data_IF_334893515790
#
_entry.id   IF_334893515790
#
_cell.length_a   1.000
_cell.length_b   1.000
_cell.length_c   1.000
_cell.angle_alpha   90.00
_cell.angle_beta   90.00
_cell.angle_gamma   90.00
#
_symmetry.space_group_name_H-M   'P 1'
#
loop_
_entity.id
_entity.type
_entity.pdbx_description
1 polymer ?
#
# COMPACT_ATOMS: atom_id res chain seq x y z
N UNK A 1 -34.69 30.22 14.00
CA UNK A 1 -34.47 28.47 13.97
C UNK A 1 -33.51 27.69 13.15
N UNK A 2 -32.87 26.91 13.87
CA UNK A 2 -31.33 27.04 14.00
C UNK A 2 -31.24 25.44 12.86
N UNK A 3 -30.20 25.61 12.09
CA UNK A 3 -30.40 24.35 10.97
C UNK A 3 -28.94 24.02 11.68
N UNK A 4 -28.93 23.12 12.64
CA UNK A 4 -27.93 22.53 13.09
C UNK A 4 -27.32 21.48 12.08
N UNK A 5 -26.52 21.62 10.64
CA UNK A 5 -25.93 20.87 10.15
C UNK A 5 -25.03 19.67 10.52
N UNK A 6 -25.47 18.56 11.30
CA UNK A 6 -24.27 17.80 11.91
C UNK A 6 -23.08 17.15 11.15
N UNK A 7 -22.06 18.11 10.74
CA UNK A 7 -20.96 17.45 10.03
C UNK A 7 -20.25 16.25 10.88
N UNK A 8 -20.90 15.40 10.52
CA UNK A 8 -20.56 14.01 11.34
C UNK A 8 -18.80 13.31 10.51
N UNK A 9 -18.32 14.08 10.39
CA UNK A 9 -16.57 13.81 10.25
C UNK A 9 -16.08 13.06 11.19
N UNK A 10 -16.64 11.70 11.63
CA UNK A 10 -15.96 11.09 11.88
C UNK A 10 -14.56 10.73 11.48
N UNK A 11 -13.47 11.16 12.20
CA UNK A 11 -12.13 11.36 12.08
C UNK A 11 -11.79 10.39 12.42
N UNK A 12 -11.45 9.25 11.23
CA UNK A 12 -11.13 7.66 11.50
C UNK A 12 -10.12 7.62 12.93
N UNK A 13 -10.38 6.58 13.60
CA UNK A 13 -9.35 6.30 14.39
C UNK A 13 -8.52 5.38 14.03
N UNK A 14 -7.20 6.57 14.40
CA UNK A 14 -5.60 6.04 13.60
C UNK A 14 -5.32 4.77 14.82
N UNK A 15 -4.89 3.76 14.15
CA UNK A 15 -4.46 2.17 14.31
C UNK A 15 -2.78 2.35 15.01
N UNK A 16 -2.52 3.26 14.05
CA UNK A 16 -0.61 3.29 13.72
C UNK A 16 -0.57 5.24 13.88
N UNK A 17 0.29 5.81 14.34
CA UNK A 17 0.31 7.38 14.48
C UNK A 17 2.12 6.93 15.36
N UNK A 18 2.85 7.60 13.98
CA UNK A 18 4.40 8.12 15.03
C UNK A 18 4.67 9.51 14.79
N UNK A 19 5.68 9.99 15.78
CA UNK A 19 5.81 11.15 14.97
C UNK A 19 7.09 11.57 15.75
N UNK A 20 8.31 12.18 14.67
CA UNK A 20 9.62 11.83 14.73
C UNK A 20 10.27 11.00 15.14
N UNK A 21 9.74 9.62 14.40
CA UNK A 21 10.28 8.62 15.17
C UNK A 21 11.02 8.24 14.45
N UNK A 22 12.68 8.08 15.12
CA UNK A 22 13.93 7.92 14.28
C UNK A 22 14.42 6.52 15.40
N UNK A 23 15.32 5.49 14.88
CA UNK A 23 16.05 4.65 14.78
C UNK A 23 17.81 4.60 14.26
N UNK A 24 18.32 4.74 15.33
CA UNK A 24 19.64 4.32 14.71
C UNK A 24 20.69 3.15 15.30
N UNK A 25 21.21 2.69 14.18
CA UNK A 25 21.84 1.36 15.21
C UNK A 25 23.55 1.77 15.12
N UNK A 26 24.42 2.31 16.00
CA UNK A 26 25.58 3.14 16.50
C UNK A 26 25.09 4.71 15.29
N UNK A 27 26.24 4.56 14.48
CA UNK A 27 25.87 5.78 13.65
C UNK A 27 25.05 5.64 12.26
N UNK A 28 24.43 4.90 12.04
CA UNK A 28 23.46 4.09 10.71
C UNK A 28 22.43 4.53 11.36
N UNK A 29 22.02 5.08 10.41
CA UNK A 29 20.46 5.90 10.76
C UNK A 29 19.00 5.04 9.66
N UNK A 30 18.27 3.84 10.42
CA UNK A 30 17.77 3.04 9.51
C UNK A 30 16.20 3.57 9.64
N UNK A 31 16.10 4.48 10.10
CA UNK A 31 14.14 5.26 10.24
C UNK A 31 14.76 6.61 10.61
N UNK A 32 14.70 7.98 9.89
CA UNK A 32 14.49 9.03 10.11
C UNK A 32 13.23 9.91 10.32
N UNK A 33 13.03 10.62 11.33
CA UNK A 33 12.08 11.60 11.54
C UNK A 33 10.66 10.74 10.51
N UNK A 34 10.42 9.59 11.05
CA UNK A 34 8.72 9.48 10.48
C UNK A 34 7.85 9.39 11.13
N UNK A 35 7.40 10.16 10.36
CA UNK A 35 5.75 10.84 10.79
C UNK A 35 4.40 10.09 9.55
N UNK A 36 3.81 9.23 10.72
CA UNK A 36 2.79 8.62 9.65
C UNK A 36 1.75 8.37 10.86
N UNK A 37 0.53 7.88 9.70
CA UNK A 37 -0.75 7.85 10.64
C UNK A 37 -1.43 6.43 9.84
N UNK A 38 -1.83 5.42 10.31
CA UNK A 38 -2.72 4.82 9.23
C UNK A 38 -4.43 4.40 9.84
N UNK A 39 -5.21 4.76 9.59
CA UNK A 39 -6.50 4.35 9.76
C UNK A 39 -6.99 3.67 10.31
N UNK A 40 -7.79 2.94 10.56
CA UNK A 40 -8.55 1.79 11.39
C UNK A 40 -9.38 1.33 9.89
N UNK A 41 -9.36 -0.14 9.22
CA UNK A 41 -9.92 -0.75 8.66
C UNK A 41 -9.61 -0.41 7.11
N UNK A 42 -8.18 0.23 7.01
CA UNK A 42 -7.30 0.18 6.07
C UNK A 42 -6.29 -0.73 5.49
N UNK A 43 -6.12 -1.00 4.08
CA UNK A 43 -5.24 -1.08 3.80
C UNK A 43 -3.99 -0.10 3.44
N UNK A 44 -2.76 0.27 4.40
CA UNK A 44 -1.59 0.51 4.33
C UNK A 44 -0.63 -0.03 3.19
N UNK A 45 -0.02 0.39 2.64
CA UNK A 45 0.76 -0.11 1.51
C UNK A 45 2.35 0.65 2.26
N UNK A 46 3.25 0.47 2.58
CA UNK A 46 4.41 0.46 2.91
C UNK A 46 5.49 0.50 1.97
N UNK A 47 5.88 0.94 1.11
CA UNK A 47 6.97 0.83 -0.44
C UNK A 47 7.59 1.35 -0.35
N UNK A 48 9.16 0.75 -0.85
CA UNK A 48 9.95 1.22 -0.88
C UNK A 48 11.04 0.13 -1.52
N UNK A 49 12.26 0.70 -1.94
CA UNK A 49 12.95 -0.48 -2.01
C UNK A 49 13.97 -1.30 -1.19
N UNK A 50 14.89 -2.43 -1.84
CA UNK A 50 15.20 -3.48 -0.69
C UNK A 50 16.09 -2.28 0.22
N UNK A 51 16.32 -2.28 1.88
CA UNK A 51 17.09 -2.01 2.60
C UNK A 51 16.54 -0.58 3.10
N UNK A 52 15.55 0.11 2.63
CA UNK A 52 15.40 1.27 2.81
C UNK A 52 14.93 1.44 4.16
N UNK A 53 14.43 0.46 5.04
CA UNK A 53 14.00 0.36 6.61
C UNK A 53 12.46 0.28 6.58
N UNK A 54 11.99 -0.24 5.73
CA UNK A 54 10.79 -0.72 6.14
C UNK A 54 10.74 -2.15 6.75
N UNK A 55 10.98 -3.09 7.09
CA UNK A 55 11.68 -4.24 7.97
C UNK A 55 11.79 -3.47 9.42
N UNK A 56 12.49 -2.25 9.13
CA UNK A 56 12.89 -1.61 11.02
C UNK A 56 12.04 -1.18 11.19
N UNK A 57 11.07 -0.51 10.44
CA UNK A 57 9.85 0.18 11.01
C UNK A 57 8.95 -0.50 11.66
N UNK A 58 8.48 -1.95 10.74
CA UNK A 58 7.61 -2.90 11.46
C UNK A 58 7.97 -3.51 12.74
N UNK A 59 9.05 -3.64 12.95
CA UNK A 59 9.88 -4.44 14.42
C UNK A 59 9.71 -3.08 15.06
N UNK A 60 9.88 -1.46 15.10
CA UNK A 60 9.82 -0.35 15.90
C UNK A 60 8.09 -0.23 16.21
N UNK A 61 7.04 -0.88 15.16
CA UNK A 61 5.45 -0.69 15.51
C UNK A 61 5.24 -2.05 16.54
N UNK A 62 5.92 -3.12 15.86
CA UNK A 62 5.50 -4.28 16.81
C UNK A 62 6.30 -4.30 18.12
N UNK A 63 7.26 -3.46 18.52
CA UNK A 63 7.73 -3.29 19.79
C UNK A 63 9.12 -4.08 19.51
N UNK A 64 9.88 -4.41 18.91
CA UNK A 64 10.89 -5.71 19.01
C UNK A 64 11.87 -4.15 18.80
N UNK A 65 11.71 -3.36 18.52
CA UNK A 65 12.75 -2.47 18.82
C UNK A 65 12.38 -1.19 19.05
N UNK A 66 13.25 -0.57 20.09
CA UNK A 66 12.74 0.83 20.94
C UNK A 66 13.72 1.60 20.08
N UNK A 67 12.60 2.65 19.70
CA UNK A 67 13.34 3.83 18.92
C UNK A 67 14.55 4.86 19.87
N UNK A 68 15.10 5.42 18.83
CA UNK A 68 16.45 6.17 19.13
C UNK A 68 15.65 7.53 20.10
N UNK A 69 14.58 8.09 19.03
CA UNK A 69 13.93 9.09 19.00
C UNK A 69 12.77 9.49 18.66
N UNK A 70 11.81 10.69 19.34
CA UNK A 70 9.94 10.44 18.60
C UNK A 70 9.45 9.54 19.58
N UNK A 71 8.25 9.25 19.00
CA UNK A 71 6.92 9.15 19.69
C UNK A 71 6.87 8.06 18.43
N UNK A 72 5.72 6.98 19.01
CA UNK A 72 4.49 5.86 18.41
C UNK A 72 3.39 5.19 19.24
N UNK A 73 2.55 4.97 18.73
CA UNK A 73 1.30 4.80 18.94
C UNK A 73 0.67 3.66 18.07
N UNK A 74 0.83 2.34 18.64
CA UNK A 74 0.21 1.45 17.86
C UNK A 74 -1.30 1.07 18.85
N UNK A 75 -2.35 0.98 18.44
CA UNK A 75 -3.80 0.81 18.59
C UNK A 75 -4.17 1.34 20.07
N UNK A 76 -3.59 3.02 20.43
CA UNK A 76 -3.58 3.74 21.34
C UNK A 76 -2.44 3.39 21.90
N UNK A 77 -1.48 2.72 21.89
CA UNK A 77 -0.62 2.54 23.43
C UNK A 77 0.42 2.55 22.49
N UNK A 78 1.87 2.63 23.29
CA UNK A 78 3.30 2.46 23.29
C UNK A 78 3.89 0.90 23.01
N UNK A 79 3.79 0.14 21.75
CA UNK A 79 4.57 -1.03 21.85
C UNK A 79 5.61 -1.55 22.67
N UNK A 80 6.58 -0.50 23.63
CA UNK A 80 6.90 -0.70 24.34
C UNK A 80 6.77 -1.48 26.01
N UNK A 81 5.54 -1.09 26.24
CA UNK A 81 4.13 -1.21 27.13
C UNK A 81 3.22 -2.27 26.50
N UNK A 82 3.43 -2.86 25.73
CA UNK A 82 2.52 -3.91 24.99
C UNK A 82 1.96 -5.35 26.36
N UNK A 83 0.79 -5.06 26.67
CA UNK A 83 0.46 -7.04 27.48
C UNK A 83 0.12 -7.76 26.25
N UNK A 84 0.26 -8.70 27.19
CA UNK A 84 -0.05 -10.15 26.75
C UNK A 84 -1.80 -9.72 25.57
N UNK A 85 -2.56 -9.20 26.19
CA UNK A 85 -3.64 -9.36 25.44
C UNK A 85 -3.44 -8.08 24.39
N UNK A 86 -2.96 -7.04 24.60
CA UNK A 86 -2.57 -5.75 23.79
C UNK A 86 -1.72 -7.00 22.27
N UNK A 87 -0.98 -7.91 22.44
CA UNK A 87 0.05 -8.14 21.62
C UNK A 87 -0.99 -9.31 20.78
N UNK A 88 -1.75 -10.07 21.27
CA UNK A 88 -3.01 -10.52 20.92
C UNK A 88 -4.05 -10.59 19.85
N UNK A 89 -3.89 -8.65 20.08
CA UNK A 89 -4.61 -7.68 18.90
C UNK A 89 -3.87 -8.11 17.61
N UNK A 90 -2.45 -7.99 17.79
CA UNK A 90 -1.22 -7.71 16.28
C UNK A 90 -1.36 -9.37 15.84
N UNK A 91 -1.32 -9.35 14.60
CA UNK A 91 -0.89 -9.98 13.98
C UNK A 91 0.32 -9.87 13.13
N UNK A 92 1.60 -10.62 13.26
CA UNK A 92 3.31 -10.08 12.32
C UNK A 92 3.45 -11.44 11.34
N UNK A 93 3.13 -11.03 10.35
CA UNK A 93 3.47 -11.61 9.28
C UNK A 93 4.94 -11.84 8.60
N UNK A 94 6.15 -12.41 8.87
CA UNK A 94 7.59 -11.58 8.99
C UNK A 94 7.92 -12.89 7.58
N UNK A 95 8.69 -11.96 6.70
CA UNK A 95 9.45 -12.63 5.22
C UNK A 95 9.74 -13.70 5.58
N UNK A 96 10.56 -14.50 6.43
CA UNK A 96 10.94 -15.94 6.63
C UNK A 96 9.88 -16.64 6.79
N UNK A 97 9.61 -18.12 6.22
CA UNK A 97 8.80 -19.09 7.27
C UNK A 97 8.99 -19.08 8.50
N UNK A 98 7.84 -19.02 9.60
CA UNK A 98 8.20 -19.79 10.87
C UNK A 98 6.91 -20.62 10.80
N UNK A 99 7.10 -22.11 10.09
CA UNK A 99 6.73 -23.00 10.11
C UNK A 99 7.76 -24.14 10.52
N UNK A 100 6.95 -25.18 11.61
CA UNK A 100 7.54 -26.39 11.75
C UNK A 100 7.26 -27.58 10.53
N UNK A 101 8.40 -27.49 10.54
CA UNK A 101 8.87 -28.69 8.95
C UNK A 101 7.92 -30.01 9.03
N UNK A 102 8.17 -30.91 10.56
CA UNK A 102 7.77 -31.89 10.78
C UNK A 102 6.16 -31.94 11.07
N UNK A 103 5.59 -30.55 11.26
CA UNK A 103 4.24 -30.49 11.98
C UNK A 103 3.67 -30.46 10.12
N UNK A 104 2.29 -31.09 10.15
CA UNK A 104 0.90 -30.76 9.13
C UNK A 104 0.48 -29.73 8.89
N UNK A 105 0.03 -29.38 7.95
CA UNK A 105 -0.53 -27.99 7.52
C UNK A 105 -1.81 -27.41 8.88
N UNK A 106 -2.35 -28.59 9.35
CA UNK A 106 -2.86 -28.39 10.93
C UNK A 106 -2.59 -28.43 11.64
N UNK A 107 -1.36 -29.45 11.90
CA UNK A 107 -0.87 -29.15 13.10
C UNK A 107 0.21 -27.88 13.30
N UNK A 108 0.21 -26.89 12.36
CA UNK A 108 1.14 -26.03 12.50
C UNK A 108 -0.17 -25.01 12.79
N UNK A 109 -1.26 -25.04 12.28
CA UNK A 109 -2.59 -24.01 12.79
C UNK A 109 -3.08 -24.27 14.53
N UNK A 110 -2.87 -25.67 14.39
CA UNK A 110 -3.11 -25.37 15.86
C UNK A 110 -2.44 -25.51 17.31
N UNK A 111 -0.95 -25.66 16.06
CA UNK A 111 0.16 -24.83 17.50
C UNK A 111 0.34 -23.27 17.49
N UNK A 112 0.00 -22.79 16.39
CA UNK A 112 0.01 -21.53 16.26
C UNK A 112 -1.59 -21.08 17.31
N UNK A 113 -2.45 -21.50 17.00
CA UNK A 113 -3.47 -21.33 17.52
C UNK A 113 -3.47 -21.48 19.12
N UNK A 114 -2.68 -22.88 19.80
CA UNK A 114 -2.74 -23.13 20.97
C UNK A 114 -1.35 -21.77 21.42
N UNK A 115 -0.69 -21.58 20.95
CA UNK A 115 0.54 -20.01 21.48
C UNK A 115 -0.51 -19.04 21.68
N UNK A 116 -1.17 -18.43 20.94
CA UNK A 116 -2.16 -17.12 21.01
C UNK A 116 -3.25 -17.99 22.23
N UNK A 117 -3.35 -18.81 22.51
CA UNK A 117 -4.55 -19.27 23.64
C UNK A 117 -5.48 -19.25 23.67
N UNK A 118 -5.66 -19.62 22.09
CA UNK A 118 -7.28 -19.81 21.28
C UNK A 118 -7.89 -21.38 22.09
N UNK A 119 -9.37 -20.81 22.30
CA UNK A 119 -9.82 -22.16 22.89
C UNK A 119 -9.70 -23.71 21.94
N UNK A 120 -9.34 -24.99 22.87
CA UNK A 120 -9.30 -26.11 22.38
C UNK A 120 -10.41 -26.47 21.23
N UNK A 121 -12.07 -25.67 21.17
CA UNK A 121 -12.79 -26.13 20.50
C UNK A 121 -12.90 -25.24 19.23
N UNK A 122 -11.51 -25.23 18.58
CA UNK A 122 -10.91 -24.17 17.23
C UNK A 122 -11.22 -24.71 16.41
N UNK A 123 -11.87 -26.18 16.15
CA UNK A 123 -11.72 -26.89 14.73
C UNK A 123 -12.29 -26.27 13.97
N UNK A 124 -13.64 -25.48 13.84
CA UNK A 124 -14.36 -24.68 13.00
C UNK A 124 -13.99 -23.68 12.33
N UNK A 125 -13.10 -22.86 13.05
CA UNK A 125 -12.11 -21.59 13.10
C UNK A 125 -11.45 -22.18 12.18
N UNK A 126 -10.25 -23.04 12.41
CA UNK A 126 -9.01 -23.18 11.50
C UNK A 126 -9.51 -24.10 9.99
N UNK A 127 -10.73 -24.77 10.05
CA UNK A 127 -11.25 -25.43 8.88
C UNK A 127 -11.60 -23.83 8.57
N UNK A 128 -12.34 -22.89 8.73
CA UNK A 128 -12.47 -22.14 7.69
C UNK A 128 -11.01 -21.45 7.32
N UNK A 129 -10.60 -20.75 8.13
CA UNK A 129 -9.05 -20.42 7.63
C UNK A 129 -8.31 -21.32 6.55
N UNK A 130 -8.23 -22.94 6.67
CA UNK A 130 -7.77 -23.73 5.51
C UNK A 130 -8.49 -23.42 4.57
N UNK A 131 -10.00 -22.74 4.49
CA UNK A 131 -10.57 -22.48 3.46
C UNK A 131 -10.38 -21.31 3.04
N UNK A 132 -10.13 -20.34 3.48
CA UNK A 132 -9.86 -19.04 3.08
C UNK A 132 -8.10 -19.13 2.37
N UNK A 133 -7.25 -20.00 2.50
CA UNK A 133 -6.19 -19.81 1.97
C UNK A 133 -5.96 -21.29 1.44
N UNK A 134 -7.16 -21.77 0.36
CA UNK A 134 -6.82 -23.05 -0.29
C UNK A 134 -6.43 -24.03 0.42
N UNK A 135 -6.24 -24.70 1.08
CA UNK A 135 -5.19 -25.48 1.89
C UNK A 135 -6.09 -27.21 2.73
N UNK A 136 -7.07 -26.90 2.50
CA UNK A 136 -8.07 -27.92 3.72
C UNK A 136 -8.01 -29.23 2.75
N UNK A 137 -7.54 -29.38 1.16
CA UNK A 137 -7.06 -30.77 0.55
C UNK A 137 -5.69 -31.00 1.43
N UNK A 138 -4.92 -29.81 1.82
CA UNK A 138 -3.41 -30.36 2.40
C UNK A 138 -3.42 -31.00 3.59
N UNK A 139 -4.34 -30.60 4.49
CA UNK A 139 -4.65 -30.37 6.19
C UNK A 139 -3.78 -31.01 6.67
N UNK A 140 -3.30 -32.24 5.62
CA UNK A 140 -2.50 -33.40 6.34
C UNK A 140 -1.24 -34.02 5.58
N UNK A 141 -0.80 -33.45 5.31
CA UNK A 141 0.49 -33.32 4.46
C UNK A 141 1.47 -32.36 4.83
N UNK A 142 2.67 -32.60 5.29
CA UNK A 142 3.84 -32.18 6.27
C UNK A 142 4.32 -30.55 5.83
N UNK A 143 4.76 -29.97 6.50
CA UNK A 143 4.78 -28.09 6.23
C UNK A 143 6.48 -28.52 5.25
N UNK A 144 7.14 -28.80 5.36
CA UNK A 144 8.12 -29.14 4.64
C UNK A 144 8.26 -30.07 3.41
N UNK A 145 6.82 -30.92 2.51
CA UNK A 145 6.84 -30.63 1.66
C UNK A 145 5.63 -29.97 0.83
N UNK A 146 5.47 -28.97 1.53
CA UNK A 146 4.59 -27.80 0.76
C UNK A 146 5.26 -26.91 -0.13
N UNK A 147 4.68 -26.22 -1.32
CA UNK A 147 5.40 -25.42 -2.38
C UNK A 147 5.71 -24.13 -1.20
N UNK A 148 6.75 -23.50 -1.96
CA UNK A 148 7.24 -21.88 -1.39
C UNK A 148 5.72 -21.11 -1.28
N UNK A 149 4.99 -21.01 -2.10
CA UNK A 149 3.33 -20.70 -2.06
C UNK A 149 2.33 -20.92 -1.22
N UNK A 150 2.25 -22.22 -0.86
CA UNK A 150 1.67 -22.83 0.20
C UNK A 150 2.10 -22.75 1.39
N UNK A 151 3.17 -23.02 1.88
CA UNK A 151 3.85 -22.00 2.53
C UNK A 151 3.70 -20.91 3.17
N UNK A 152 3.73 -19.96 2.43
CA UNK A 152 2.91 -18.49 2.25
C UNK A 152 1.72 -18.41 2.82
N UNK A 153 0.76 -18.91 2.09
CA UNK A 153 -0.35 -19.39 2.26
C UNK A 153 -0.73 -19.71 4.00
N UNK A 154 -0.04 -20.83 4.45
CA UNK A 154 -0.05 -21.39 5.58
C UNK A 154 0.43 -20.36 6.71
N UNK A 155 1.60 -19.66 5.99
CA UNK A 155 2.26 -18.48 7.32
C UNK A 155 1.12 -17.42 7.51
N UNK A 156 0.58 -16.98 6.33
CA UNK A 156 -1.18 -16.12 6.94
C UNK A 156 -2.17 -17.01 7.64
N UNK A 157 -2.42 -17.95 7.23
CA UNK A 157 -3.13 -18.24 8.32
C UNK A 157 -3.12 -18.71 9.39
N UNK A 158 -1.56 -18.77 9.88
CA UNK A 158 -0.97 -18.86 11.31
C UNK A 158 -1.21 -17.89 11.86
N UNK A 159 -0.75 -16.70 11.08
CA UNK A 159 -1.14 -15.05 11.55
C UNK A 159 -2.43 -15.00 12.11
N UNK A 160 -3.46 -15.68 11.56
CA UNK A 160 -4.63 -15.23 11.28
C UNK A 160 -5.62 -15.96 12.45
N UNK A 161 -4.87 -16.64 13.31
CA UNK A 161 -5.37 -18.41 14.19
C UNK A 161 -6.36 -17.31 15.54
N UNK A 162 -5.77 -16.44 15.88
CA UNK A 162 -6.21 -15.50 16.81
C UNK A 162 -7.10 -14.20 16.94
N UNK A 163 -7.14 -13.85 15.19
CA UNK A 163 -8.00 -13.04 15.03
C UNK A 163 -7.69 -11.17 14.95
N UNK A 164 -6.15 -10.80 15.06
CA UNK A 164 -6.06 -9.84 15.28
C UNK A 164 -6.17 -8.38 14.57
N UNK A 165 -6.90 -7.58 15.28
CA UNK A 165 -7.49 -6.02 14.85
C UNK A 165 -6.65 -5.41 13.53
N UNK A 166 -5.48 -5.70 13.86
CA UNK A 166 -4.31 -5.19 13.14
C UNK A 166 -2.62 -6.15 12.85
N UNK A 167 -3.20 -6.29 11.54
CA UNK A 167 -2.08 -6.84 10.73
C UNK A 167 -0.65 -6.05 10.43
N UNK A 168 0.22 -6.31 10.37
CA UNK A 168 1.75 -6.56 9.77
C UNK A 168 1.76 -7.33 8.82
N UNK A 169 2.29 -7.08 7.33
CA UNK A 169 3.01 -8.38 7.07
C UNK A 169 3.83 -7.35 5.88
N UNK A 170 4.80 -8.18 6.70
CA UNK A 170 6.15 -7.59 5.82
C UNK A 170 6.71 -8.46 4.81
N UNK A 171 6.25 -8.04 3.10
CA UNK A 171 7.00 -8.54 2.29
C UNK A 171 5.81 -9.65 1.71
N UNK A 172 4.56 -9.39 2.09
CA UNK A 172 4.15 -10.96 2.04
C UNK A 172 3.79 -11.84 0.87
N UNK A 173 4.39 -10.98 -0.11
CA UNK A 173 4.02 -11.23 -1.70
C UNK A 173 6.05 -11.26 -2.21
N UNK A 174 6.67 -11.36 -1.63
CA UNK A 174 8.17 -11.55 -1.67
C UNK A 174 8.26 -13.00 -2.72
N UNK A 175 8.93 -13.11 -3.75
CA UNK A 175 9.23 -14.69 -4.56
C UNK A 175 8.24 -15.52 -4.92
N UNK A 176 7.10 -14.88 -5.20
CA UNK A 176 5.87 -15.87 -5.17
C UNK A 176 5.85 -15.11 -6.83
N UNK A 177 4.75 -16.11 -7.45
CA UNK A 177 4.18 -15.84 -9.24
C UNK A 177 3.33 -14.88 -9.43
N UNK A 178 3.18 -13.95 -10.23
CA UNK A 178 2.31 -13.04 -10.56
C UNK A 178 0.67 -13.79 -10.33
N UNK A 179 0.53 -14.78 -10.28
CA UNK A 179 -0.87 -15.04 -10.52
C UNK A 179 -1.28 -15.27 -8.48
N UNK A 180 -0.42 -15.95 -8.29
CA UNK A 180 -0.54 -16.42 -6.38
C UNK A 180 -0.19 -14.69 -5.96
N UNK A 181 0.73 -13.53 -5.97
CA UNK A 181 0.51 -12.59 -5.65
C UNK A 181 -0.82 -12.09 -6.07
N UNK A 182 -1.55 -11.88 -6.91
CA UNK A 182 -2.78 -11.31 -7.15
C UNK A 182 -3.94 -11.63 -6.11
N UNK A 183 -3.64 -13.36 -6.40
CA UNK A 183 -4.95 -13.27 -4.83
C UNK A 183 -4.52 -13.22 -3.53
N UNK A 184 -3.28 -13.29 -3.18
CA UNK A 184 -3.02 -12.54 -1.95
C UNK A 184 -3.74 -11.34 -1.72
N UNK A 185 -3.54 -10.49 -2.80
CA UNK A 185 -3.91 -9.14 -2.62
C UNK A 185 -5.51 -9.05 -2.53
N UNK A 186 -6.55 -10.11 -2.84
CA UNK A 186 -7.59 -10.55 -3.08
C UNK A 186 -8.02 -11.34 -1.32
N UNK A 187 -7.01 -11.73 -1.05
CA UNK A 187 -7.04 -12.26 0.54
C UNK A 187 -7.31 -11.01 1.76
N UNK A 188 -6.45 -9.99 0.72
CA UNK A 188 -6.19 -8.62 1.70
C UNK A 188 -6.93 -8.05 1.89
N UNK A 189 -7.92 -8.14 0.91
CA UNK A 189 -9.24 -7.45 0.47
C UNK A 189 -10.36 -7.47 1.58
N UNK A 190 -10.15 -9.45 1.24
CA UNK A 190 -11.25 -9.52 2.26
C UNK A 190 -11.08 -9.59 3.30
N UNK A 191 -9.92 -9.51 4.33
CA UNK A 191 -9.77 -9.54 5.69
C UNK A 191 -10.01 -8.15 5.81
N UNK A 192 -9.93 -6.94 4.67
CA UNK A 192 -10.33 -5.49 5.19
C UNK A 192 -11.50 -5.79 5.61
N UNK A 193 -12.57 -6.49 4.69
CA UNK A 193 -14.40 -6.28 4.56
C UNK A 193 -14.67 -7.12 5.88
N UNK A 194 -13.69 -8.31 6.01
CA UNK A 194 -13.98 -8.77 7.73
C UNK A 194 -13.60 -7.29 8.94
N UNK A 195 -13.06 -6.28 8.50
CA UNK A 195 -12.51 -5.02 9.63
C UNK A 195 -11.25 -5.29 9.92
N UNK A 196 -10.34 -5.94 9.49
CA UNK A 196 -8.99 -5.72 9.72
C UNK A 196 -8.71 -4.37 9.16
N UNK A 197 -7.23 -4.17 10.28
CA UNK A 197 -6.39 -3.38 9.58
C UNK A 197 -5.28 -3.71 8.67
N UNK A 198 -4.57 -3.62 7.89
CA UNK A 198 -3.13 -4.25 7.00
C UNK A 198 -2.26 -3.33 7.14
N UNK A 199 -1.28 -3.14 7.32
CA UNK A 199 0.16 -2.82 7.11
C UNK A 199 0.93 -3.49 6.47
N UNK A 200 1.10 -3.26 5.31
CA UNK A 200 2.22 -4.51 4.08
C UNK A 200 2.97 -3.67 3.50
N UNK A 201 4.00 -3.99 3.69
CA UNK A 201 5.24 -3.51 3.88
C UNK A 201 5.74 -4.24 1.95
N UNK A 202 6.26 -3.96 1.08
CA UNK A 202 6.65 -4.23 -0.28
C UNK A 202 7.48 -3.66 -0.96
N UNK A 203 8.12 -4.16 -2.05
CA UNK A 203 9.33 -3.29 -2.79
C UNK A 203 8.84 -3.46 -4.21
N UNK A 204 7.64 -3.87 -4.19
CA UNK A 204 6.97 -4.07 -5.66
C UNK A 204 6.12 -2.75 -5.76
N UNK A 205 6.35 -1.48 -6.48
CA UNK A 205 5.93 -0.24 -6.39
C UNK A 205 4.12 -0.69 -7.14
N UNK A 206 3.96 -1.60 -8.09
CA UNK A 206 3.11 -1.59 -8.68
C UNK A 206 1.85 -2.42 -7.47
N UNK A 207 1.75 -2.68 -6.57
CA UNK A 207 0.93 -2.91 -5.66
C UNK A 207 0.73 -2.15 -4.86
N UNK A 208 1.36 -0.90 -4.72
CA UNK A 208 0.46 0.33 -4.42
C UNK A 208 -1.46 0.70 -5.09
N UNK A 209 -1.26 -0.35 -6.54
CA UNK A 209 -2.69 -0.06 -6.56
C UNK A 209 -3.89 -0.54 -5.94
N UNK A 210 -3.09 -1.75 -5.16
CA UNK A 210 -4.39 -2.10 -4.46
C UNK A 210 -4.04 -1.92 -3.02
N UNK A 211 -3.66 -0.93 -2.51
CA UNK A 211 -3.82 -0.15 -1.10
C UNK A 211 -4.98 0.77 -1.20
N UNK A 212 -5.41 1.22 0.09
CA UNK A 212 -6.18 2.74 0.20
C UNK A 212 -5.39 3.75 0.31
N UNK A 213 -4.33 3.61 1.23
CA UNK A 213 -3.06 4.78 1.55
C UNK A 213 -1.53 3.63 1.13
N UNK A 214 -0.49 4.78 0.58
CA UNK A 214 0.64 4.46 0.58
C UNK A 214 1.46 5.43 1.09
N UNK A 215 2.35 4.51 2.06
CA UNK A 215 3.93 5.53 2.24
C UNK A 215 4.66 5.23 1.65
N UNK A 216 5.36 6.14 0.82
CA UNK A 216 6.31 5.71 0.25
C UNK A 216 7.87 5.86 1.00
N UNK A 217 8.42 5.00 1.39
CA UNK A 217 10.16 5.38 2.19
C UNK A 217 11.08 4.63 0.76
N UNK A 218 11.78 5.71 1.13
CA UNK A 218 13.31 5.80 0.52
C UNK A 218 14.18 6.31 1.69
N UNK A 219 15.62 5.73 1.50
CA UNK A 219 17.02 5.72 2.30
C UNK A 219 16.09 6.55 3.58
N UNK A 220 15.96 5.44 4.40
CA UNK A 220 15.32 5.69 5.85
C UNK A 220 14.07 6.78 5.96
N UNK A 221 13.62 7.63 5.28
CA UNK A 221 12.53 8.61 5.30
C UNK A 221 11.82 7.76 4.68
N UNK A 222 10.43 8.60 5.44
CA UNK A 222 9.20 8.72 4.55
C UNK A 222 8.85 9.74 3.36
N UNK A 223 9.23 9.90 2.22
CA UNK A 223 9.03 10.80 1.74
C UNK A 223 7.39 11.17 1.74
N UNK A 224 6.30 10.44 1.24
CA UNK A 224 5.17 10.98 1.55
C UNK A 224 4.38 9.94 1.62
N UNK A 225 2.96 10.34 2.19
CA UNK A 225 1.43 9.01 2.05
C UNK A 225 0.62 9.99 1.48
N UNK A 226 0.51 9.58 0.70
CA UNK A 226 -1.49 9.43 0.07
C UNK A 226 -1.95 8.21 -0.39
N UNK A 227 -3.23 7.95 -1.33
CA UNK A 227 -4.14 7.50 -1.76
C UNK A 227 -3.47 7.26 -3.67
N UNK A 228 -2.90 5.99 -4.01
CA UNK A 228 -2.79 5.86 -5.29
C UNK A 228 -2.63 6.51 -6.09
N UNK A 229 -4.10 7.57 -6.51
CA UNK A 229 -4.04 8.44 -7.06
C UNK A 229 -3.35 9.74 -6.80
N UNK A 230 -3.84 9.88 -5.49
CA UNK A 230 -2.98 10.78 -4.66
C UNK A 230 -1.20 11.12 -5.17
N UNK A 231 -0.79 9.57 -5.46
CA UNK A 231 0.77 9.91 -5.40
C UNK A 231 0.99 9.96 -6.60
N UNK A 232 -0.03 9.28 -7.93
CA UNK A 232 -0.07 9.78 -9.31
C UNK A 232 0.08 11.22 -9.24
N UNK A 233 -1.13 12.24 -9.08
CA UNK A 233 -1.12 13.54 -9.26
C UNK A 233 -0.03 14.53 -8.35
N UNK A 234 0.71 13.74 -7.34
CA UNK A 234 1.95 14.75 -7.06
C UNK A 234 2.82 14.40 -7.54
N UNK A 235 3.23 13.27 -8.70
CA UNK A 235 4.43 12.75 -9.16
C UNK A 235 4.36 13.99 -10.18
N UNK A 236 3.25 13.51 -10.90
CA UNK A 236 2.98 14.36 -12.38
C UNK A 236 2.82 15.96 -11.95
N UNK A 237 2.11 15.97 -11.05
CA UNK A 237 1.25 17.69 -10.69
C UNK A 237 0.04 17.65 -11.33
N UNK A 238 -0.41 16.67 -11.47
CA UNK A 238 -2.32 16.41 -12.07
C UNK A 238 -2.52 15.52 -13.03
N UNK A 239 -3.88 15.01 -13.13
CA UNK A 239 -4.02 14.29 -14.32
C UNK A 239 -3.27 14.57 -15.80
N UNK A 240 -2.53 12.92 -16.45
CA UNK A 240 -2.22 13.02 -17.53
C UNK A 240 -3.63 12.58 -18.57
N UNK A 241 -3.68 13.84 -19.26
CA UNK A 241 -4.22 13.60 -20.33
C UNK A 241 -3.76 13.70 -21.90
N UNK A 242 -4.12 12.23 -22.92
CA UNK A 242 -3.32 12.47 -23.91
C UNK A 242 -4.30 12.50 -24.79
N UNK A 243 -3.51 13.35 -25.88
CA UNK A 243 -4.84 14.17 -27.23
C UNK A 243 -3.79 13.40 -28.33
N UNK A 244 -4.61 12.66 -28.87
CA UNK A 244 -4.04 11.85 -30.41
C UNK A 244 -5.15 12.40 -31.64
N UNK A 245 -4.42 13.11 -32.45
CA UNK A 245 -5.08 14.49 -33.88
C UNK A 245 -4.49 13.32 -35.02
N UNK A 246 -5.00 13.55 -36.11
CA UNK A 246 -4.79 13.05 -37.45
C UNK A 246 -3.54 13.26 -38.06
N UNK A 247 -3.44 14.55 -37.93
CA UNK A 247 -2.49 15.41 -38.11
C UNK A 247 -1.41 16.10 -37.98
N UNK A 248 -1.24 15.82 -36.45
CA UNK A 248 -0.84 16.18 -35.44
C UNK A 248 -0.76 17.42 -34.65
N UNK A 249 -0.47 18.00 -34.20
CA UNK A 249 -0.46 19.86 -33.69
C UNK A 249 0.48 20.34 -34.01
N UNK A 250 0.58 21.60 -34.90
CA UNK A 250 1.44 22.25 -34.59
C UNK A 250 1.79 22.96 -33.61
N UNK A 251 3.68 24.11 -33.56
CA UNK A 251 3.99 24.85 -32.55
C UNK A 251 3.25 25.39 -31.69
N UNK A 252 2.03 26.29 -32.45
CA UNK A 252 1.03 27.50 -32.35
C UNK A 252 0.45 27.06 -31.46
N UNK A 253 -0.59 25.35 -32.10
CA UNK A 253 -1.22 25.42 -31.51
C UNK A 253 -0.86 24.46 -30.00
N UNK A 254 0.45 24.23 -29.79
CA UNK A 254 0.51 23.26 -28.45
C UNK A 254 0.54 24.51 -27.79
N UNK A 255 1.41 25.81 -28.34
CA UNK A 255 1.32 26.92 -27.41
C UNK A 255 0.42 27.66 -26.62
N UNK A 256 -0.88 27.67 -27.70
CA UNK A 256 -2.37 27.75 -27.22
C UNK A 256 -2.67 27.03 -26.04
N UNK A 257 -2.78 25.33 -26.65
CA UNK A 257 -3.12 24.49 -25.64
C UNK A 257 -2.57 25.13 -24.11
N UNK A 258 -1.46 25.20 -24.35
CA UNK A 258 -0.52 25.64 -22.74
C UNK A 258 -1.32 26.57 -21.78
N UNK A 259 -1.61 27.41 -23.03
CA UNK A 259 -2.48 28.47 -22.16
C UNK A 259 -3.80 28.55 -21.73
N UNK A 260 -4.44 27.47 -22.17
CA UNK A 260 -5.39 27.43 -21.35
C UNK A 260 -5.47 27.23 -19.97
N UNK A 261 -6.71 27.72 -19.25
CA UNK A 261 -6.46 27.48 -17.53
C UNK A 261 -6.80 26.29 -17.12
N UNK A 262 -7.36 25.21 -17.72
CA UNK A 262 -7.19 23.65 -17.50
C UNK A 262 -5.91 23.05 -17.50
N UNK A 263 -4.98 23.46 -18.19
CA UNK A 263 -3.51 22.86 -18.78
C UNK A 263 -2.69 23.45 -17.86
N UNK A 264 -1.66 22.19 -16.85
CA UNK A 264 -0.62 23.05 -16.29
C UNK A 264 0.23 22.46 -17.11
N UNK A 265 1.96 23.71 -16.82
CA UNK A 265 3.28 23.15 -17.40
C UNK A 265 3.01 23.39 -19.34
N UNK A 266 3.87 22.62 -19.77
CA UNK A 266 4.36 22.42 -21.24
C UNK A 266 2.97 21.55 -21.21
N UNK A 267 2.73 21.65 -23.05
CA UNK A 267 2.32 20.43 -23.72
C UNK A 267 3.91 19.10 -24.09
N UNK A 268 3.61 17.91 -23.38
CA UNK A 268 5.09 17.05 -23.81
C UNK A 268 4.14 16.56 -25.23
N UNK A 269 5.29 16.35 -26.44
CA UNK A 269 4.94 15.70 -27.51
C UNK A 269 5.78 14.52 -27.02
N UNK A 270 4.95 13.38 -27.34
CA UNK A 270 5.10 11.75 -27.40
C UNK A 270 5.23 11.81 -28.98
N UNK A 271 5.00 11.83 -29.79
CA UNK A 271 5.26 11.47 -31.24
C UNK A 271 4.91 12.97 -32.20
N UNK A 272 4.74 12.90 -33.17
CA UNK A 272 4.03 13.42 -34.83
C UNK A 272 2.55 13.88 -33.86
N UNK A 273 1.46 13.21 -33.69
CA UNK A 273 -0.09 12.67 -33.74
C UNK A 273 -0.31 12.76 -32.15
N UNK A 274 0.61 12.69 -31.57
CA UNK A 274 0.13 12.44 -29.50
C UNK A 274 0.85 13.23 -28.93
N UNK A 275 -0.03 14.02 -28.52
CA UNK A 275 0.36 14.81 -26.58
C UNK A 275 -0.36 14.37 -25.65
N UNK A 276 0.76 14.89 -24.78
CA UNK A 276 -0.22 14.86 -23.89
C UNK A 276 -0.03 16.24 -22.73
N UNK A 277 -0.76 16.69 -22.19
CA UNK A 277 -1.18 17.55 -21.43
C UNK A 277 -1.46 17.22 -19.66
N UNK A 278 -0.86 17.99 -18.75
CA UNK A 278 -1.45 17.85 -17.60
C UNK A 278 -2.56 18.62 -16.96
N UNK A 279 -3.61 17.91 -16.28
CA UNK A 279 -4.90 18.93 -16.01
C UNK A 279 -4.82 18.50 -14.46
N UNK A 280 -5.85 19.06 -14.27
CA UNK A 280 -6.29 19.51 -12.10
C UNK A 280 -7.05 17.71 -12.06
N UNK A 281 -8.18 17.78 -13.43
CA UNK A 281 -9.21 16.64 -13.17
C UNK A 281 -9.11 16.32 -14.58
N UNK A 282 -9.00 14.74 -14.78
CA UNK A 282 -9.23 14.19 -16.20
C UNK A 282 -10.38 14.51 -16.74
N UNK A 283 -11.50 14.05 -15.96
CA UNK A 283 -13.10 14.14 -16.12
C UNK A 283 -13.58 15.15 -16.35
N UNK A 284 -13.00 16.74 -15.58
CA UNK A 284 -13.29 18.16 -16.01
C UNK A 284 -12.81 18.56 -17.18
N UNK A 285 -11.63 18.08 -17.57
CA UNK A 285 -10.66 18.62 -18.78
C UNK A 285 -11.40 18.03 -19.96
N UNK A 286 -11.39 16.79 -20.09
CA UNK A 286 -11.13 16.27 -21.24
C UNK A 286 -12.77 16.74 -22.28
N UNK A 287 -13.86 16.95 -21.46
CA UNK A 287 -14.93 17.85 -22.56
C UNK A 287 -14.37 19.93 -23.15
N UNK A 288 -13.23 19.65 -21.93
CA UNK A 288 -12.82 21.40 -22.33
C UNK A 288 -12.08 21.09 -23.05
N UNK A 289 -11.10 20.49 -23.40
CA UNK A 289 -10.10 19.52 -24.04
C UNK A 289 -10.77 19.31 -25.30
N UNK A 290 -12.06 18.80 -26.05
CA UNK A 290 -12.48 18.57 -27.00
C UNK A 290 -12.98 19.78 -27.98
N UNK A 291 -13.90 20.81 -27.09
CA UNK A 291 -14.42 21.69 -27.38
C UNK A 291 -13.02 22.72 -27.86
N UNK A 292 -11.69 22.72 -27.31
CA UNK A 292 -10.95 23.32 -27.75
C UNK A 292 -10.16 22.61 -29.23
N UNK A 293 -10.32 21.67 -29.37
CA UNK A 293 -9.79 21.19 -30.22
C UNK A 293 -10.65 21.65 -31.76
N UNK A 294 -12.07 20.99 -31.48
CA UNK A 294 -12.76 21.87 -32.59
C UNK A 294 -12.49 23.47 -32.89
N UNK A 295 -12.62 23.66 -31.72
CA UNK A 295 -12.41 25.20 -32.43
C UNK A 295 -10.86 25.48 -33.19
N UNK A 296 -9.76 24.42 -32.81
CA UNK A 296 -8.46 24.70 -33.51
C UNK A 296 -8.60 23.80 -34.81
N UNK A 297 -9.72 23.13 -35.13
CA UNK A 297 -10.15 22.00 -36.76
C UNK A 297 -9.50 21.31 -36.47
N UNK A 298 -8.79 20.88 -35.40
CA UNK A 298 -8.23 19.25 -35.41
C UNK A 298 -9.40 18.27 -35.27
N UNK A 299 -8.61 17.40 -36.31
CA UNK A 299 -9.23 15.75 -36.32
C UNK A 299 -9.04 15.18 -35.25
N UNK A 300 -10.10 14.90 -34.07
CA UNK A 300 -8.96 14.11 -32.87
C UNK A 300 -9.40 12.56 -33.20
N UNK A 301 -8.46 11.67 -32.84
CA UNK A 301 -8.38 10.41 -33.18
C UNK A 301 -9.27 9.58 -31.64
N UNK A 302 -8.22 10.25 -31.03
CA UNK A 302 -8.27 9.93 -28.99
C UNK A 302 -8.26 10.85 -28.09
N UNK A 303 -9.10 11.32 -26.83
CA UNK A 303 -8.81 11.53 -25.78
C UNK A 303 -8.90 10.95 -24.88
N UNK A 304 -8.33 10.47 -24.26
CA UNK A 304 -8.31 9.82 -22.94
C UNK A 304 -7.13 10.14 -21.50
N UNK A 305 -7.62 9.63 -20.49
CA UNK A 305 -6.83 9.57 -19.41
C UNK A 305 -6.07 8.64 -19.28
N UNK A 306 -4.60 8.93 -19.03
CA UNK A 306 -3.36 8.54 -19.04
C UNK A 306 -2.56 8.07 -17.70
N UNK A 307 -2.59 6.52 -17.57
CA UNK A 307 -2.79 6.22 -15.94
C UNK A 307 -0.86 5.82 -16.12
N UNK A 308 0.01 6.54 -15.70
CA UNK A 308 1.41 5.88 -15.80
C UNK A 308 1.38 5.04 -14.73
N UNK A 309 2.52 3.78 -15.16
CA UNK A 309 2.94 3.25 -14.35
C UNK A 309 3.10 3.42 -12.62
N UNK A 310 2.94 2.65 -11.87
CA UNK A 310 3.33 3.37 -10.56
C UNK A 310 5.09 2.72 -10.23
N UNK A 311 5.95 2.31 -11.04
CA UNK A 311 7.19 2.57 -10.91
C UNK A 311 7.26 4.05 -11.43
N UNK A 312 6.89 4.34 -12.66
CA UNK A 312 7.66 6.02 -13.25
C UNK A 312 6.83 6.88 -12.12
N UNK A 313 5.87 6.61 -11.71
CA UNK A 313 5.03 7.42 -10.51
C UNK A 313 6.49 7.54 -9.49
N UNK A 314 7.05 6.37 -8.40
CA UNK A 314 7.86 6.15 -7.71
C UNK A 314 9.20 6.85 -7.79
N UNK A 315 9.80 6.26 -9.23
CA UNK A 315 10.79 7.12 -10.09
C UNK A 315 10.70 8.61 -9.58
N UNK A 316 9.44 9.41 -9.90
CA UNK A 316 9.41 10.36 -10.21
C UNK A 316 9.41 10.98 -8.73
N UNK A 317 8.74 10.56 -7.53
CA UNK A 317 8.47 11.56 -6.41
C UNK A 317 10.15 11.28 -5.60
N UNK A 318 11.00 10.19 -6.00
CA UNK A 318 12.39 10.57 -5.86
C UNK A 318 13.31 11.43 -6.32
N UNK A 319 12.93 11.42 -7.52
CA UNK A 319 13.73 12.78 -8.15
C UNK A 319 13.24 14.44 -7.80
N UNK A 320 11.96 14.22 -7.33
CA UNK A 320 11.41 15.67 -6.98
C UNK A 320 12.08 16.09 -5.34
N UNK A 321 11.97 14.87 -4.49
CA UNK A 321 13.12 14.81 -3.19
C UNK A 321 14.24 15.18 -3.35
N UNK A 322 15.21 14.47 -3.92
CA UNK A 322 16.58 14.55 -4.80
C UNK A 322 16.63 16.30 -5.25
N UNK A 323 15.43 17.01 -5.91
CA UNK A 323 15.66 18.44 -5.97
C UNK A 323 15.29 19.61 -4.96
N UNK A 324 14.71 18.72 -3.89
CA UNK A 324 14.69 19.73 -2.88
C UNK A 324 15.26 19.54 -1.19
N UNK A 325 15.83 18.60 -1.65
CA UNK A 325 17.14 18.31 -0.36
C UNK A 325 18.30 18.50 -0.73
#
# INVERSE_FOLDING_TARGET
>A
MNDNQNNNNQTAENVVETKDLTLSFGEDVAVQSLNMYVPRGKIFGFIGPSGCGKTTTVRLLTGFYKPTSGTLSVLGKNPADFTKADREKLGYLIQQFVLYPDLTVWENLNFAASFYGVSPFRGKRLNKLLEFVELSEHRNKLARDLSGGMKRRLSLAATMVHNPELLFLDEPTAGIDPILRRKFWDYFKELQEQGHTLFVTTQYVGEAAYCDLVGVMYEGRLLMVASPEGLRRRAFGGDIVGIKTTEGMSYDQRHQLEAQPFVHGKVKVIDEQENDVIVDEASAAIPALIEWCQTQKLNVETIEEKTPPYDDVFVKIIEMEAANG
#
